data_IF_456949642983
#
_entry.id   IF_456949642983
#
_cell.length_a   1.000
_cell.length_b   1.000
_cell.length_c   1.000
_cell.angle_alpha   90.00
_cell.angle_beta   90.00
_cell.angle_gamma   90.00
#
_symmetry.space_group_name_H-M   'P 1'
#
loop_
_entity.id
_entity.type
_entity.pdbx_description
1 polymer ?
#
# COMPACT_ATOMS: atom_id res chain seq x y z
N UNK A 1 0.42 -19.47 14.07
CA UNK A 1 -0.49 -18.75 13.42
C UNK A 1 -0.15 -18.18 12.14
N UNK A 2 -1.38 -18.14 11.19
CA UNK A 2 -1.17 -17.46 10.11
C UNK A 2 -0.99 -15.67 10.25
N UNK A 3 0.16 -15.05 9.49
CA UNK A 3 0.68 -14.10 9.83
C UNK A 3 -0.59 -12.72 8.93
N UNK A 4 -0.80 -12.01 9.26
CA UNK A 4 -1.60 -10.73 8.70
C UNK A 4 -1.12 -9.49 8.15
N UNK A 5 -1.13 -9.11 7.10
CA UNK A 5 -0.32 -7.51 6.79
C UNK A 5 -1.11 -6.61 6.49
N UNK A 6 -1.01 -5.27 6.30
CA UNK A 6 -1.95 -4.50 5.76
C UNK A 6 -1.20 -3.70 4.82
N UNK A 7 -1.43 -3.61 3.70
CA UNK A 7 -1.19 -2.60 2.88
C UNK A 7 -1.94 -1.35 2.18
N UNK A 8 -0.93 -0.30 2.49
CA UNK A 8 -1.35 0.81 2.75
C UNK A 8 -1.53 1.34 1.26
N UNK A 9 -2.08 1.66 0.61
CA UNK A 9 -2.52 1.83 -0.95
C UNK A 9 -3.45 3.61 -1.02
N UNK A 10 -2.73 3.65 -2.12
CA UNK A 10 -3.62 5.04 -2.65
C UNK A 10 -3.65 5.03 -4.59
N UNK A 11 -4.37 5.60 -5.22
CA UNK A 11 -4.36 5.85 -6.68
C UNK A 11 -3.10 6.70 -6.71
N UNK A 12 -2.55 6.22 -8.16
CA UNK A 12 -1.47 5.82 -8.81
C UNK A 12 -0.41 5.46 -7.88
N UNK A 13 -0.79 4.59 -6.87
CA UNK A 13 0.47 3.71 -6.40
C UNK A 13 1.45 2.99 -8.13
N UNK A 14 2.29 2.47 -7.72
CA UNK A 14 3.10 1.66 -8.73
C UNK A 14 2.59 0.30 -8.74
N UNK A 15 2.30 -0.21 -9.66
CA UNK A 15 1.38 -1.47 -10.21
C UNK A 15 2.04 -2.72 -9.55
N UNK A 16 3.58 -2.68 -10.17
CA UNK A 16 4.49 -3.37 -9.50
C UNK A 16 4.48 -3.98 -8.19
N UNK A 17 5.25 -2.63 -7.43
CA UNK A 17 5.16 -2.45 -5.89
C UNK A 17 3.84 -2.91 -4.95
N UNK A 18 2.56 -2.70 -5.58
CA UNK A 18 1.53 -3.46 -4.81
C UNK A 18 1.25 -4.78 -5.55
N UNK A 19 1.38 -5.05 -6.90
CA UNK A 19 0.39 -6.61 -7.06
C UNK A 19 2.02 -7.43 -6.51
N UNK A 20 3.24 -7.64 -6.82
CA UNK A 20 3.96 -8.64 -6.73
C UNK A 20 4.54 -8.68 -5.31
N UNK A 21 4.10 -7.31 -4.18
CA UNK A 21 4.38 -7.84 -2.78
C UNK A 21 2.49 -8.79 -2.61
N UNK A 22 1.42 -8.05 -2.75
CA UNK A 22 0.14 -9.24 -2.49
C UNK A 22 0.22 -9.99 -2.86
N UNK A 23 0.81 -10.55 -3.91
CA UNK A 23 0.77 -11.72 -4.58
C UNK A 23 1.67 -13.09 -4.06
N UNK A 24 2.97 -12.50 -3.97
CA UNK A 24 3.87 -13.16 -3.05
C UNK A 24 3.25 -13.36 -1.53
N UNK A 25 3.06 -12.07 -0.83
CA UNK A 25 2.86 -12.51 0.57
C UNK A 25 1.26 -13.83 0.70
N UNK A 26 0.33 -13.92 -0.12
CA UNK A 26 -0.58 -14.59 -0.17
C UNK A 26 -0.14 -16.02 -0.46
N UNK A 27 1.02 -16.09 -1.66
CA UNK A 27 1.98 -17.53 -1.81
C UNK A 27 2.41 -17.88 -0.77
N UNK A 28 2.74 -17.28 0.00
CA UNK A 28 3.19 -17.29 1.46
C UNK A 28 2.15 -17.84 2.44
N UNK A 29 1.36 -17.78 2.38
CA UNK A 29 0.48 -18.04 3.50
C UNK A 29 -0.11 -16.82 4.67
N UNK A 30 0.41 -16.06 4.04
CA UNK A 30 0.45 -14.46 4.51
C UNK A 30 -1.10 -13.88 4.60
N UNK A 31 -1.98 -13.49 5.37
CA UNK A 31 -3.51 -13.12 5.21
C UNK A 31 -3.28 -11.44 4.90
N UNK A 32 -3.34 -10.86 3.57
CA UNK A 32 -3.08 -9.75 3.49
C UNK A 32 -4.41 -8.78 3.15
N UNK A 33 -4.38 -7.50 4.00
CA UNK A 33 -5.45 -6.55 3.54
C UNK A 33 -4.66 -5.22 3.12
N UNK A 34 -5.72 -4.69 2.05
CA UNK A 34 -5.33 -3.67 1.43
C UNK A 34 -6.54 -2.57 1.41
N UNK A 35 -5.82 -1.19 1.83
CA UNK A 35 -6.68 -0.28 2.70
C UNK A 35 -6.26 1.14 1.37
N UNK A 36 -6.94 2.14 1.92
CA UNK A 36 -7.08 3.22 0.99
C UNK A 36 -8.04 4.32 1.60
N UNK A 37 -7.19 4.94 1.90
CA UNK A 37 -8.16 6.28 2.84
C UNK A 37 -9.58 6.81 2.29
N UNK A 38 -10.40 6.91 2.43
CA UNK A 38 -11.82 7.31 2.03
C UNK A 38 -12.43 5.86 0.78
N UNK A 39 -11.77 5.43 0.63
CA UNK A 39 -12.35 4.19 0.12
C UNK A 39 -12.99 3.02 0.73
N UNK A 40 -14.06 2.01 0.09
CA UNK A 40 -14.55 0.95 0.96
C UNK A 40 -14.20 -0.29 0.05
N UNK A 41 -14.79 -1.67 0.99
CA UNK A 41 -13.97 -2.78 0.47
C UNK A 41 -14.69 -2.66 -0.55
N UNK A 42 -14.00 -3.14 -1.64
CA UNK A 42 -15.14 -3.68 -3.69
C UNK A 42 -14.52 -2.41 -4.40
N UNK A 43 -14.33 -1.00 -3.46
CA UNK A 43 -13.32 0.20 -4.47
C UNK A 43 -12.26 -0.12 -5.72
N UNK A 44 -11.86 0.79 -6.03
CA UNK A 44 -11.16 0.52 -7.18
C UNK A 44 -10.00 1.46 -7.25
N UNK A 45 -8.46 1.30 -6.94
CA UNK A 45 -7.64 2.26 -7.23
C UNK A 45 -6.91 2.43 -8.24
N UNK A 46 -6.64 3.25 -8.87
CA UNK A 46 -6.08 3.35 -10.03
C UNK A 46 -4.48 3.17 -9.82
N UNK A 47 -3.65 2.06 -10.74
CA UNK A 47 -2.37 2.32 -10.56
C UNK A 47 -1.30 3.34 -11.80
N UNK A 48 0.02 3.04 -11.39
CA UNK A 48 0.55 3.65 -12.49
C UNK A 48 1.96 2.69 -12.56
N UNK A 49 2.30 2.75 -14.15
CA UNK A 49 3.54 2.39 -14.05
C UNK A 49 4.88 2.94 -14.64
N UNK A 50 6.02 2.98 -13.48
CA UNK A 50 6.69 3.72 -13.77
C UNK A 50 8.32 2.97 -14.39
N UNK A 51 8.05 3.78 -15.72
CA UNK A 51 9.47 2.60 -17.06
C UNK A 51 10.67 3.78 -17.17
N UNK A 52 11.61 3.53 -17.51
CA UNK A 52 13.09 4.24 -17.55
C UNK A 52 12.80 3.77 -18.99
N UNK A 53 13.20 4.95 -19.67
CA UNK A 53 12.61 5.15 -21.39
C UNK A 53 13.98 5.50 -21.91
N UNK A 54 15.02 5.96 -21.07
CA UNK A 54 16.30 6.81 -21.66
C UNK A 54 16.22 7.84 -21.24
N UNK A 55 15.43 8.45 -20.92
CA UNK A 55 15.15 9.72 -20.52
C UNK A 55 16.06 10.00 -18.88
N UNK A 56 15.60 11.75 -18.37
CA UNK A 56 16.53 11.78 -17.22
C UNK A 56 15.34 11.44 -16.08
N UNK A 57 14.41 10.91 -16.55
CA UNK A 57 13.69 10.37 -15.17
C UNK A 57 12.63 9.22 -15.97
N UNK A 58 11.55 9.19 -15.17
CA UNK A 58 10.63 7.74 -15.86
C UNK A 58 9.80 8.42 -16.24
N UNK A 59 9.21 7.41 -17.12
CA UNK A 59 7.80 7.63 -17.91
C UNK A 59 6.90 6.79 -17.15
N UNK A 60 5.54 7.65 -16.74
CA UNK A 60 4.55 6.79 -16.31
C UNK A 60 3.50 7.12 -17.86
N UNK A 61 2.99 5.44 -17.35
CA UNK A 61 1.47 5.36 -17.85
C UNK A 61 0.32 4.53 -16.99
N UNK A 62 -0.92 4.42 -17.41
CA UNK A 62 -1.68 3.62 -16.26
C UNK A 62 -1.75 2.00 -16.58
N UNK A 63 -1.25 1.54 -15.06
CA UNK A 63 -1.51 0.43 -15.17
C UNK A 63 -2.53 -0.53 -14.64
N UNK A 64 -2.87 -1.35 -14.04
CA UNK A 64 -4.27 -2.06 -13.88
C UNK A 64 -5.14 -1.58 -12.70
N UNK A 65 -6.36 -1.93 -12.52
CA UNK A 65 -7.22 -1.55 -11.41
C UNK A 65 -6.88 -2.30 -10.42
N UNK A 66 -6.47 -1.73 -9.42
CA UNK A 66 -6.41 -2.74 -8.19
C UNK A 66 -7.36 -2.59 -7.20
N UNK A 67 -8.11 -3.70 -6.47
CA UNK A 67 -9.19 -3.81 -5.53
C UNK A 67 -9.12 -4.03 -4.37
N UNK A 68 -9.68 -2.52 -3.44
CA UNK A 68 -9.75 -2.70 -2.23
C UNK A 68 -9.99 -3.97 -1.69
N UNK A 69 -9.74 -4.59 -0.34
CA UNK A 69 -10.36 -5.35 -0.12
C UNK A 69 -10.81 -5.40 1.66
N UNK A 70 -10.26 -4.14 2.17
CA UNK A 70 -10.74 -3.67 3.69
C UNK A 70 -11.16 -2.60 3.27
N UNK A 71 -11.94 -1.55 4.44
CA UNK A 71 -12.28 -0.65 4.41
C UNK A 71 -11.45 0.19 5.52
N UNK A 72 -10.90 1.48 5.11
CA UNK A 72 -9.94 2.37 6.17
C UNK A 72 -10.06 2.46 7.17
N UNK A 73 -11.20 2.91 7.42
CA UNK A 73 -11.82 3.19 9.17
C UNK A 73 -12.29 2.21 9.59
N UNK A 74 -12.30 1.13 9.41
CA UNK A 74 -12.41 -0.61 10.32
C UNK A 74 -11.20 -0.79 10.39
N UNK A 75 -9.90 -0.69 9.63
CA UNK A 75 -8.56 -0.88 10.47
C UNK A 75 -8.59 -0.63 11.57
N UNK A 76 -8.18 -1.82 12.37
CA UNK A 76 -7.62 -2.21 13.56
C UNK A 76 -6.10 -2.27 13.39
N UNK A 77 -5.02 -1.31 13.63
CA UNK A 77 -3.22 -2.04 13.73
C UNK A 77 -2.90 -2.64 14.32
N UNK A 78 -3.78 -3.22 15.54
CA UNK A 78 -3.22 -3.89 16.83
C UNK A 78 -3.55 -5.44 15.66
N UNK A 79 -4.46 -5.65 14.81
CA UNK A 79 -4.49 -7.44 14.41
C UNK A 79 -3.64 -7.20 13.52
N UNK A 80 -2.95 -6.81 12.79
CA UNK A 80 -1.85 -6.68 11.90
C UNK A 80 -0.37 -7.03 12.15
N UNK A 81 0.23 -7.84 11.59
CA UNK A 81 1.69 -8.47 12.39
C UNK A 81 2.44 -7.27 11.53
N UNK A 82 2.18 -6.44 10.45
CA UNK A 82 3.16 -5.83 10.05
C UNK A 82 2.62 -4.97 9.04
N UNK A 83 3.27 -3.90 8.23
CA UNK A 83 2.75 -2.73 7.57
C UNK A 83 3.77 -2.93 5.93
N UNK A 84 3.15 -2.72 5.01
CA UNK A 84 3.42 -2.45 3.80
C UNK A 84 2.83 -1.48 3.34
N UNK A 85 4.01 -0.13 2.65
CA UNK A 85 3.88 0.84 2.09
C UNK A 85 4.31 1.03 0.38
N UNK A 86 3.51 0.38 -0.62
CA UNK A 86 3.83 0.80 -1.99
C UNK A 86 4.11 2.46 -2.15
N UNK A 87 5.62 2.43 -3.28
CA UNK A 87 5.60 3.76 -4.04
C UNK A 87 4.38 4.25 -4.84
N UNK A 88 5.16 4.71 -5.95
CA UNK A 88 4.63 5.51 -6.95
C UNK A 88 4.53 6.93 -6.35
N UNK A 89 3.18 7.86 -6.96
CA UNK A 89 2.96 8.89 -6.86
C UNK A 89 1.63 8.86 -5.25
N UNK A 90 1.28 7.67 -4.69
CA UNK A 90 0.37 7.69 -4.04
C UNK A 90 0.46 8.04 -2.57
N UNK A 91 2.02 7.60 -2.67
CA UNK A 91 2.66 8.28 -0.94
C UNK A 91 2.53 9.93 -0.75
N UNK A 92 3.34 10.74 -1.75
CA UNK A 92 3.03 12.08 -2.03
C UNK A 92 2.13 13.19 -1.42
N UNK A 93 0.59 12.50 -1.49
CA UNK A 93 -0.90 13.09 -0.93
C UNK A 93 -1.34 12.01 0.38
N UNK A 94 -1.16 10.61 0.21
CA UNK A 94 -1.07 10.13 1.62
C UNK A 94 -0.18 10.88 2.91
N UNK A 95 1.17 11.38 2.66
CA UNK A 95 1.39 11.90 3.73
C UNK A 95 1.11 13.15 4.32
N UNK A 96 0.39 13.70 3.74
CA UNK A 96 -0.35 14.96 3.91
C UNK A 96 -2.09 14.38 4.36
N UNK A 97 -1.85 13.07 4.87
CA UNK A 97 -3.43 12.66 5.77
C UNK A 97 -3.42 12.27 7.03
N UNK A 98 -3.61 12.87 7.60
CA UNK A 98 -3.23 12.66 9.28
C UNK A 98 -3.87 11.24 9.50
N UNK A 99 -4.77 10.81 9.59
CA UNK A 99 -5.00 9.23 9.27
C UNK A 99 -4.19 8.49 9.08
N UNK A 100 -3.76 8.75 8.41
CA UNK A 100 -2.69 8.15 7.69
C UNK A 100 -1.18 7.92 8.23
N UNK A 101 -0.63 9.06 8.86
CA UNK A 101 0.20 9.07 9.73
C UNK A 101 0.05 8.48 11.19
N UNK A 102 -0.93 9.20 11.78
CA UNK A 102 -1.82 8.34 12.69
C UNK A 102 -1.89 6.88 12.85
N UNK A 103 -2.03 6.02 11.61
CA UNK A 103 -1.73 4.77 11.34
C UNK A 103 -0.59 4.07 11.09
N UNK A 104 0.57 4.81 10.55
CA UNK A 104 1.70 4.35 10.65
C UNK A 104 2.47 4.62 11.73
N UNK A 105 2.34 5.81 12.18
CA UNK A 105 2.44 6.09 13.81
C UNK A 105 2.49 4.69 14.78
N UNK A 106 1.31 4.59 14.84
CA UNK A 106 0.42 3.16 15.76
C UNK A 106 1.44 1.70 15.31
N UNK A 107 2.07 1.50 14.07
CA UNK A 107 2.54 0.29 13.42
C UNK A 107 4.01 0.46 14.24
N UNK A 108 4.30 1.70 14.20
CA UNK A 108 5.84 2.43 14.61
C UNK A 108 6.38 2.21 16.55
N UNK A 109 5.30 2.51 16.60
CA UNK A 109 5.50 2.64 18.41
C UNK A 109 4.72 1.34 18.88
N UNK A 110 4.40 0.52 18.08
CA UNK A 110 4.14 -0.67 18.18
C UNK A 110 5.01 -1.74 18.13
N UNK A 111 6.54 -1.44 17.57
CA UNK A 111 7.69 -2.08 16.95
C UNK A 111 7.36 -3.26 16.15
N UNK A 112 6.37 -2.67 15.33
CA UNK A 112 5.62 -4.04 14.27
C UNK A 112 6.97 -3.62 12.68
N UNK A 113 7.02 -4.55 12.30
CA UNK A 113 7.51 -4.56 10.76
C UNK A 113 6.64 -3.59 10.01
N UNK A 114 7.94 -2.38 9.05
CA UNK A 114 7.02 -1.67 8.09
C UNK A 114 8.26 -1.88 7.07
N UNK A 115 7.25 -1.81 5.97
CA UNK A 115 8.30 -2.63 4.65
C UNK A 115 7.90 -1.05 3.73
N UNK A 116 8.53 -0.24 3.49
CA UNK A 116 8.58 0.98 2.61
C UNK A 116 9.39 0.72 1.34
N UNK A 117 8.79 0.93 0.35
CA UNK A 117 9.34 1.26 -0.99
C UNK A 117 9.33 2.13 -1.70
N UNK A 118 10.76 2.63 -3.09
CA UNK A 118 10.26 3.97 -3.73
C UNK A 118 9.69 4.98 -3.03
N UNK A 119 8.89 5.38 -3.05
CA UNK A 119 8.04 6.67 -2.78
C UNK A 119 7.64 6.75 -1.71
N UNK A 120 7.57 5.35 -1.00
CA UNK A 120 6.69 5.52 0.28
C UNK A 120 7.30 5.75 1.50
N UNK A 121 8.70 5.83 1.35
CA UNK A 121 9.24 6.52 2.64
C UNK A 121 9.22 8.07 3.08
#
# INVERSE_FOLDING_TARGET
MAKSILILCGDYMENYEVMVLFQALLAYGVSVHVVFPGKKTGDVCQTAVHQGLGHQTYYESRGHNFTVNVTFDEVDASKYDGLVIPGGRAPKYLAMNESVLDLVRKFFSSGKPIASICHGS
#
